data_IF_618445422478
#
_entry.id   IF_618445422478
#
_cell.length_a   1.000
_cell.length_b   1.000
_cell.length_c   1.000
_cell.angle_alpha   90.00
_cell.angle_beta   90.00
_cell.angle_gamma   90.00
#
_symmetry.space_group_name_H-M   'P 1'
#
loop_
_entity.id
_entity.type
_entity.pdbx_description
1 polymer ?
#
# COMPACT_ATOMS: atom_id res chain seq x y z
N UNK A 1 43.59 10.08 18.00
CA UNK A 1 43.06 9.71 18.54
C UNK A 1 41.30 9.29 17.94
N UNK A 2 40.92 8.44 16.80
CA UNK A 2 39.98 8.81 16.14
C UNK A 2 38.59 8.45 16.98
N UNK A 3 38.22 9.27 17.50
CA UNK A 3 36.80 9.59 18.33
C UNK A 3 36.23 8.17 17.84
N UNK A 4 35.53 7.06 18.55
CA UNK A 4 34.77 6.23 18.44
C UNK A 4 33.11 6.48 18.48
N UNK A 5 32.86 6.23 17.15
CA UNK A 5 31.30 7.09 17.02
C UNK A 5 30.83 5.51 17.35
N UNK A 6 29.26 5.94 18.34
CA UNK A 6 28.92 5.20 18.82
C UNK A 6 27.82 4.46 18.13
N UNK A 7 27.30 3.85 17.43
CA UNK A 7 25.87 3.43 16.71
C UNK A 7 24.84 3.16 17.34
N UNK A 8 23.22 3.37 17.09
CA UNK A 8 22.07 2.82 17.65
C UNK A 8 22.00 1.61 16.96
N UNK A 9 21.06 0.82 17.09
CA UNK A 9 20.85 -0.39 16.91
C UNK A 9 19.68 -0.17 15.47
N UNK A 10 19.72 -0.41 14.39
CA UNK A 10 18.70 -0.32 13.48
C UNK A 10 17.36 -0.94 13.51
N UNK A 11 16.38 -0.23 12.93
CA UNK A 11 15.02 -0.29 13.66
C UNK A 11 14.20 -0.62 12.13
N UNK A 12 13.58 -1.86 12.27
CA UNK A 12 13.09 -2.36 11.30
C UNK A 12 11.40 -1.98 11.17
N UNK A 13 10.84 -1.86 10.32
CA UNK A 13 9.19 -1.70 10.21
C UNK A 13 8.64 -3.02 10.73
N UNK A 14 7.32 -2.62 11.97
CA UNK A 14 6.88 -3.25 12.83
C UNK A 14 5.94 -4.34 12.05
N UNK A 15 6.24 -5.81 12.22
CA UNK A 15 5.49 -7.35 11.76
C UNK A 15 3.92 -7.05 11.77
N UNK A 16 3.71 -6.29 12.93
CA UNK A 16 2.56 -6.33 13.43
C UNK A 16 1.82 -5.36 12.44
N UNK A 17 2.05 -4.15 12.56
CA UNK A 17 1.26 -2.87 11.76
C UNK A 17 1.50 -3.46 9.85
N UNK A 18 2.54 -4.67 9.12
CA UNK A 18 2.69 -4.89 8.08
C UNK A 18 1.44 -6.15 7.73
N UNK A 19 0.84 -6.71 9.31
CA UNK A 19 -0.05 -7.63 9.15
C UNK A 19 -1.49 -6.97 8.92
N UNK A 20 -1.39 -5.71 9.74
CA UNK A 20 -3.05 -5.35 9.94
C UNK A 20 -2.84 -4.69 8.77
N UNK A 21 -1.99 -4.14 8.11
CA UNK A 21 -2.21 -3.25 6.66
C UNK A 21 -2.50 -3.93 5.63
N UNK A 22 -1.60 -5.28 5.46
CA UNK A 22 -2.42 -6.29 4.86
C UNK A 22 -3.59 -6.38 5.08
N UNK A 23 -4.64 -7.38 6.07
CA UNK A 23 -5.67 -7.18 6.10
C UNK A 23 -6.69 -6.35 5.92
N UNK A 24 -5.85 -4.52 5.81
CA UNK A 24 -6.85 -3.67 5.19
C UNK A 24 -7.27 -3.59 3.89
N UNK A 25 -6.10 -3.51 3.41
CA UNK A 25 -6.11 -3.80 1.90
C UNK A 25 -6.82 -4.85 1.35
N UNK A 26 -6.85 -5.88 1.67
CA UNK A 26 -7.61 -7.33 1.34
C UNK A 26 -9.22 -6.70 1.78
N UNK A 27 -9.15 -6.33 2.69
CA UNK A 27 -10.52 -6.28 3.12
C UNK A 27 -11.18 -5.07 1.82
N UNK A 28 -11.05 -4.27 2.16
CA UNK A 28 -10.97 -2.74 1.43
C UNK A 28 -11.02 -3.35 -0.56
N UNK A 29 -10.05 -3.97 -0.63
CA UNK A 29 -10.08 -4.83 -2.39
C UNK A 29 -11.25 -5.87 -2.62
N UNK A 30 -11.38 -6.58 -1.76
CA UNK A 30 -12.65 -7.58 -1.41
C UNK A 30 -14.29 -6.79 -1.74
N UNK A 31 -14.22 -5.66 -0.49
CA UNK A 31 -15.80 -4.62 -0.79
C UNK A 31 -15.54 -4.06 -1.74
N UNK A 32 -14.68 -3.81 -2.57
CA UNK A 32 -14.80 -2.53 -3.66
C UNK A 32 -15.09 -3.64 -5.22
N UNK A 33 -14.48 -4.90 -4.74
CA UNK A 33 -14.54 -5.61 -5.85
C UNK A 33 -15.74 -6.35 -5.94
N UNK A 34 -16.41 -6.06 -4.88
CA UNK A 34 -17.97 -7.18 -4.74
C UNK A 34 -18.66 -6.01 -5.33
N UNK A 35 -18.53 -4.52 -4.85
CA UNK A 35 -19.44 -3.55 -5.58
C UNK A 35 -19.38 -3.28 -7.08
N UNK A 36 -18.59 -3.52 -7.59
CA UNK A 36 -18.33 -3.54 -8.74
C UNK A 36 -18.84 -4.78 -9.55
N UNK A 37 -18.49 -5.88 -9.16
CA UNK A 37 -19.10 -7.23 -9.91
C UNK A 37 -20.76 -6.99 -9.83
N UNK A 38 -21.15 -6.93 -8.49
CA UNK A 38 -22.39 -6.31 -8.34
C UNK A 38 -23.14 -5.56 -9.41
N UNK A 39 -22.66 -4.35 -9.56
CA UNK A 39 -23.34 -3.53 -10.75
C UNK A 39 -22.59 -3.63 -12.10
N UNK A 40 -22.16 -4.38 -12.47
CA UNK A 40 -22.11 -4.82 -13.65
C UNK A 40 -22.42 -6.08 -14.05
N UNK A 41 -23.23 -7.44 -12.92
CA UNK A 41 -24.09 -7.99 -13.69
C UNK A 41 -25.20 -7.92 -13.47
N UNK A 42 -25.88 -6.50 -12.49
CA UNK A 42 -27.02 -5.83 -12.50
C UNK A 42 -27.64 -5.03 -13.60
N UNK A 43 -26.36 -4.68 -14.47
CA UNK A 43 -26.25 -3.33 -15.33
C UNK A 43 -26.79 -5.02 -16.80
N UNK A 44 -25.75 -6.31 -17.15
CA UNK A 44 -26.07 -7.49 -17.75
C UNK A 44 -27.47 -7.82 -17.94
N UNK A 45 -28.12 -8.07 -16.62
CA UNK A 45 -29.26 -8.48 -16.33
C UNK A 45 -30.47 -7.48 -17.15
N UNK A 46 -30.08 -6.55 -16.73
CA UNK A 46 -30.99 -5.13 -17.24
C UNK A 46 -30.95 -4.92 -18.42
N UNK A 47 -30.11 -4.79 -19.20
CA UNK A 47 -30.31 -4.61 -20.64
C UNK A 47 -29.52 -5.43 -21.35
N UNK A 48 -30.00 -6.74 -20.93
CA UNK A 48 -29.42 -8.04 -21.70
C UNK A 48 -31.17 -8.54 -21.78
N UNK A 49 -31.66 -8.12 -20.84
CA UNK A 49 -33.25 -8.87 -20.40
C UNK A 49 -33.88 -8.01 -21.07
N UNK A 50 -33.88 -6.89 -21.26
CA UNK A 50 -35.16 -5.38 -21.24
C UNK A 50 -35.32 -5.22 -23.15
N UNK A 51 -34.76 -5.56 -23.77
CA UNK A 51 -35.29 -5.55 -25.46
C UNK A 51 -36.02 -6.22 -25.47
N UNK A 52 -37.01 -6.89 -24.66
CA UNK A 52 -37.97 -7.63 -24.95
C UNK A 52 -38.92 -8.03 -23.76
N UNK A 53 -38.48 -7.53 -22.60
CA UNK A 53 -39.42 -7.67 -21.52
C UNK A 53 -39.79 -6.74 -20.13
N UNK A 54 -39.74 -5.57 -20.00
CA UNK A 54 -40.18 -4.40 -19.39
C UNK A 54 -40.48 -4.75 -18.54
N UNK A 55 -41.62 -5.78 -17.94
CA UNK A 55 -42.06 -5.93 -16.76
C UNK A 55 -41.93 -6.30 -15.20
N UNK A 56 -40.51 -6.12 -15.60
CA UNK A 56 -40.05 -7.47 -14.42
C UNK A 56 -38.88 -7.10 -13.65
N UNK A 57 -38.05 -5.89 -14.17
CA UNK A 57 -37.14 -4.87 -13.44
C UNK A 57 -36.84 -3.66 -13.45
N UNK A 58 -37.55 -2.79 -11.88
CA UNK A 58 -37.35 -1.30 -12.14
C UNK A 58 -36.35 -1.38 -11.55
N UNK A 59 -34.67 -0.88 -12.35
CA UNK A 59 -33.13 -1.12 -11.20
C UNK A 59 -33.52 0.54 -10.13
N UNK A 60 -34.45 1.39 -10.20
CA UNK A 60 -34.46 1.93 -9.15
C UNK A 60 -34.94 2.10 -8.06
N UNK A 61 -35.35 0.27 -7.91
CA UNK A 61 -36.19 0.18 -6.79
C UNK A 61 -35.23 -0.65 -5.68
N UNK A 62 -34.89 0.14 -4.39
CA UNK A 62 -33.75 -0.21 -3.34
C UNK A 62 -34.64 -1.37 -2.79
N UNK A 63 -35.37 -2.31 -3.17
CA UNK A 63 -36.06 -3.40 -2.72
C UNK A 63 -35.69 -4.56 -3.65
N UNK A 64 -34.87 -4.14 -4.69
CA UNK A 64 -34.37 -5.68 -5.38
C UNK A 64 -33.54 -6.15 -4.34
N UNK A 65 -33.66 -7.57 -3.84
CA UNK A 65 -33.26 -8.53 -2.87
C UNK A 65 -32.60 -9.66 -3.56
N UNK A 66 -32.62 -9.71 -5.36
CA UNK A 66 -32.27 -10.81 -5.86
C UNK A 66 -30.31 -10.72 -5.44
N UNK A 67 -30.41 -12.49 -5.03
CA UNK A 67 -28.73 -12.60 -4.77
C UNK A 67 -28.15 -12.79 -5.87
N UNK A 68 -26.38 -12.25 -5.95
CA UNK A 68 -25.27 -12.28 -7.32
C UNK A 68 -26.10 -13.94 -8.04
N UNK A 69 -26.58 -14.75 -7.16
CA UNK A 69 -26.49 -15.55 -7.84
C UNK A 69 -27.69 -16.07 -8.66
N UNK A 70 -28.55 -15.16 -8.35
CA UNK A 70 -29.93 -15.53 -9.39
C UNK A 70 -29.51 -14.34 -10.44
N UNK A 71 -28.88 -13.34 -9.78
CA UNK A 71 -28.77 -12.27 -11.30
C UNK A 71 -27.88 -12.86 -12.18
N UNK A 72 -26.83 -14.06 -11.98
CA UNK A 72 -25.92 -14.52 -12.42
C UNK A 72 -26.57 -15.30 -13.49
N UNK A 73 -27.57 -16.51 -12.80
CA UNK A 73 -28.38 -17.24 -13.83
C UNK A 73 -29.00 -16.68 -14.95
N UNK A 74 -29.95 -15.42 -14.94
CA UNK A 74 -30.43 -14.86 -15.74
C UNK A 74 -29.75 -14.24 -17.05
N UNK A 75 -28.15 -13.76 -16.49
CA UNK A 75 -27.19 -13.18 -17.53
C UNK A 75 -26.85 -14.40 -18.45
N UNK A 76 -26.63 -15.36 -17.82
CA UNK A 76 -26.10 -16.46 -18.61
C UNK A 76 -27.33 -16.90 -19.72
N UNK A 77 -27.99 -17.48 -18.84
CA UNK A 77 -29.07 -17.34 -20.42
C UNK A 77 -29.37 -17.17 -21.26
N UNK A 78 -29.22 -15.86 -21.39
CA UNK A 78 -29.10 -15.20 -22.91
C UNK A 78 -27.93 -14.91 -23.38
N UNK A 79 -26.46 -15.36 -22.46
CA UNK A 79 -25.24 -14.57 -23.37
C UNK A 79 -24.99 -15.76 -24.52
N UNK A 80 -25.05 -16.97 -24.16
CA UNK A 80 -25.07 -18.26 -24.93
C UNK A 80 -25.14 -17.87 -26.64
N UNK A 81 -25.92 -16.41 -26.77
CA UNK A 81 -26.64 -16.23 -27.99
C UNK A 81 -25.39 -15.13 -29.20
N UNK A 82 -24.68 -14.10 -28.42
CA UNK A 82 -24.15 -13.22 -28.56
C UNK A 82 -22.70 -12.93 -28.08
N UNK A 83 -21.86 -13.66 -27.49
CA UNK A 83 -20.67 -12.98 -26.52
C UNK A 83 -19.74 -11.67 -27.50
N UNK A 84 -19.77 -11.54 -28.63
CA UNK A 84 -18.82 -9.94 -28.95
C UNK A 84 -19.64 -8.87 -28.41
N UNK A 85 -21.46 -9.10 -28.61
CA UNK A 85 -21.55 -7.96 -28.53
C UNK A 85 -21.81 -7.53 -26.46
N UNK A 86 -21.25 -8.35 -25.75
CA UNK A 86 -21.43 -8.59 -24.53
C UNK A 86 -20.29 -7.77 -23.90
N UNK A 87 -19.22 -8.34 -24.55
CA UNK A 87 -17.86 -7.73 -24.37
C UNK A 87 -17.63 -6.47 -24.57
N UNK A 88 -17.92 -5.60 -25.61
CA UNK A 88 -17.73 -4.55 -25.65
C UNK A 88 -19.10 -3.70 -24.99
N UNK A 89 -20.07 -4.44 -24.47
CA UNK A 89 -21.14 -3.23 -23.73
C UNK A 89 -20.40 -3.61 -22.13
N UNK A 90 -19.70 -4.74 -21.71
CA UNK A 90 -19.17 -4.32 -20.27
C UNK A 90 -18.06 -3.75 -20.41
N UNK A 91 -17.28 -3.44 -21.43
CA UNK A 91 -16.40 -2.68 -21.59
C UNK A 91 -16.93 -0.97 -21.28
N UNK A 92 -17.55 -0.76 -22.10
CA UNK A 92 -18.25 0.45 -22.29
C UNK A 92 -19.00 0.82 -20.84
N UNK A 93 -19.88 -0.20 -20.03
CA UNK A 93 -20.07 -0.10 -19.23
C UNK A 93 -18.85 0.34 -18.12
N UNK A 94 -18.08 -0.41 -18.14
CA UNK A 94 -16.80 -0.27 -17.00
C UNK A 94 -15.86 1.27 -17.37
N UNK A 95 -15.79 1.23 -18.81
CA UNK A 95 -15.38 3.03 -18.68
C UNK A 95 -16.06 4.19 -18.53
N UNK A 96 -17.51 3.98 -18.85
CA UNK A 96 -18.72 4.85 -17.83
C UNK A 96 -18.57 4.93 -16.53
N UNK A 97 -18.38 4.10 -15.58
CA UNK A 97 -18.52 4.06 -14.12
C UNK A 97 -17.12 4.47 -13.57
N UNK A 98 -16.26 3.59 -14.43
CA UNK A 98 -14.66 4.20 -13.43
C UNK A 98 -14.22 5.16 -12.84
N UNK A 99 -14.57 6.37 -13.01
CA UNK A 99 -14.36 7.47 -12.51
C UNK A 99 -15.54 7.47 -11.26
N UNK A 100 -16.48 7.15 -11.59
CA UNK A 100 -17.27 7.04 -9.99
C UNK A 100 -16.99 6.08 -8.77
N UNK A 101 -16.54 4.63 -9.65
CA UNK A 101 -16.05 4.26 -8.40
C UNK A 101 -15.23 4.57 -7.50
N UNK A 102 -13.79 5.02 -8.47
CA UNK A 102 -12.37 5.79 -8.09
C UNK A 102 -12.83 6.75 -6.93
N UNK A 103 -13.75 7.61 -7.59
CA UNK A 103 -14.29 8.52 -6.58
C UNK A 103 -14.77 8.24 -5.33
N UNK A 104 -15.21 6.98 -5.17
CA UNK A 104 -15.46 6.45 -3.89
C UNK A 104 -15.02 5.54 -3.11
N UNK A 105 -13.98 4.79 -3.93
CA UNK A 105 -12.69 4.04 -3.55
C UNK A 105 -11.70 5.19 -2.83
N UNK A 106 -11.54 6.02 -3.06
CA UNK A 106 -10.36 7.07 -3.11
C UNK A 106 -10.47 7.24 -1.73
N UNK A 107 -11.15 7.84 -0.77
CA UNK A 107 -11.85 8.30 0.48
C UNK A 107 -11.42 7.77 1.50
N UNK A 108 -11.87 5.96 1.05
CA UNK A 108 -11.35 4.78 2.03
C UNK A 108 -10.02 4.33 1.63
N UNK A 109 -9.61 4.43 0.53
CA UNK A 109 -7.63 4.35 0.33
C UNK A 109 -7.18 5.49 1.39
N UNK A 110 -7.54 6.43 0.93
CA UNK A 110 -6.90 7.58 2.36
C UNK A 110 -7.28 7.23 3.93
N UNK A 111 -7.84 6.95 4.15
CA UNK A 111 -8.30 6.15 5.96
C UNK A 111 -7.21 5.41 5.87
N UNK A 112 -6.66 4.62 5.17
CA UNK A 112 -6.25 3.22 5.27
C UNK A 112 -4.83 4.20 4.96
N UNK A 113 -4.13 4.57 4.13
CA UNK A 113 -3.15 5.70 4.21
C UNK A 113 -2.22 6.37 5.32
N UNK A 114 -3.47 7.03 5.96
CA UNK A 114 -3.22 7.84 7.00
C UNK A 114 -3.30 6.89 8.77
N UNK A 115 -4.06 5.83 9.13
CA UNK A 115 -3.61 4.85 9.41
C UNK A 115 -2.38 4.07 9.33
N UNK A 116 -1.52 3.43 7.97
CA UNK A 116 -0.56 3.27 8.45
C UNK A 116 0.35 3.99 8.31
N UNK A 117 0.53 5.09 7.74
CA UNK A 117 1.28 6.12 7.81
C UNK A 117 1.65 6.75 9.31
N UNK A 118 0.10 7.08 10.50
CA UNK A 118 0.72 7.48 11.47
C UNK A 118 1.03 6.23 12.37
N UNK A 119 0.95 4.98 12.32
CA UNK A 119 0.62 4.29 13.05
C UNK A 119 2.38 3.86 13.14
N UNK A 120 2.72 3.85 11.84
CA UNK A 120 4.12 3.56 11.40
C UNK A 120 5.00 4.28 11.87
N UNK A 121 4.91 6.10 12.04
CA UNK A 121 5.82 6.67 12.32
C UNK A 121 5.66 6.59 14.10
N UNK A 122 4.90 6.72 14.69
CA UNK A 122 4.50 6.11 15.70
C UNK A 122 5.46 5.29 16.72
N UNK A 123 5.39 3.84 15.85
CA UNK A 123 6.30 2.78 16.41
C UNK A 123 7.52 3.41 16.27
N UNK A 124 7.53 3.67 14.72
CA UNK A 124 9.45 3.59 14.63
C UNK A 124 10.17 4.64 15.70
N UNK A 125 9.08 6.20 15.51
CA UNK A 125 9.45 6.93 16.58
C UNK A 125 9.80 6.16 18.01
N UNK A 126 8.84 5.23 18.23
CA UNK A 126 8.62 5.11 19.68
C UNK A 126 10.19 3.68 19.89
N UNK A 127 10.55 3.47 18.85
CA UNK A 127 11.56 2.31 18.75
C UNK A 127 13.51 3.37 18.64
N UNK A 128 13.26 4.03 17.96
CA UNK A 128 13.97 4.85 17.95
C UNK A 128 14.39 6.03 19.13
N UNK A 129 13.52 5.98 20.07
CA UNK A 129 13.92 6.55 21.12
C UNK A 129 14.31 5.52 22.12
N UNK A 130 14.23 4.42 22.42
CA UNK A 130 14.59 3.78 23.13
C UNK A 130 15.98 2.97 22.44
N UNK A 131 16.42 3.07 21.22
CA UNK A 131 17.51 2.47 20.70
C UNK A 131 18.60 3.79 20.78
N UNK A 132 17.90 5.04 21.03
CA UNK A 132 19.24 5.96 21.66
C UNK A 132 19.28 6.32 22.63
N UNK A 133 18.22 6.37 23.78
CA UNK A 133 18.66 6.14 24.98
C UNK A 133 19.45 5.16 25.46
N UNK A 134 19.36 3.80 24.93
CA UNK A 134 20.38 2.61 24.94
C UNK A 134 21.78 2.92 24.50
N UNK A 135 22.06 3.67 23.40
CA UNK A 135 23.09 4.30 22.49
C UNK A 135 24.06 5.61 23.84
N UNK A 136 23.06 5.93 24.73
CA UNK A 136 23.55 6.95 25.72
C UNK A 136 23.06 8.34 25.12
N UNK A 137 22.24 9.01 24.34
CA UNK A 137 21.65 9.88 23.98
C UNK A 137 20.64 10.41 25.10
N UNK A 138 20.43 11.58 25.62
CA UNK A 138 19.46 11.97 26.87
C UNK A 138 18.05 12.26 26.15
N UNK A 139 16.98 11.47 27.10
CA UNK A 139 15.75 11.27 26.97
C UNK A 139 15.29 12.68 26.16
N UNK A 140 15.54 13.61 27.53
CA UNK A 140 15.20 15.38 27.23
C UNK A 140 15.69 16.03 26.03
N UNK A 141 16.98 15.79 25.04
CA UNK A 141 17.46 16.39 23.84
C UNK A 141 16.61 16.19 22.77
N UNK A 142 15.66 14.36 22.91
CA UNK A 142 15.06 14.35 21.73
C UNK A 142 13.76 14.60 21.94
N UNK A 143 13.01 15.12 23.71
CA UNK A 143 11.99 16.09 23.61
C UNK A 143 11.81 16.96 23.66
N UNK A 144 12.30 18.02 23.39
CA UNK A 144 12.94 18.88 22.32
C UNK A 144 12.66 19.79 21.35
N UNK A 145 13.11 18.61 20.68
CA UNK A 145 13.09 18.52 19.18
C UNK A 145 11.68 17.40 18.48
N UNK A 146 11.39 16.84 19.07
CA UNK A 146 10.04 15.82 18.89
C UNK A 146 8.66 16.09 19.60
N UNK A 147 8.17 17.32 19.24
CA UNK A 147 7.60 18.02 19.90
C UNK A 147 5.28 18.03 18.61
N UNK A 148 5.61 17.50 18.00
CA UNK A 148 4.33 16.99 17.12
C UNK A 148 3.79 16.34 17.64
N UNK A 149 2.50 15.57 17.73
CA UNK A 149 1.85 14.44 18.06
C UNK A 149 1.64 13.73 17.40
N UNK A 150 1.91 12.22 17.52
CA UNK A 150 1.22 11.20 16.67
C UNK A 150 0.93 9.96 16.87
N UNK A 151 -0.11 10.07 17.01
CA UNK A 151 -0.68 8.91 17.94
C UNK A 151 -0.57 8.87 19.18
N UNK A 152 0.37 8.15 20.38
CA UNK A 152 0.52 8.18 21.54
C UNK A 152 1.89 8.57 21.75
N UNK A 153 2.77 9.11 20.33
CA UNK A 153 4.06 9.53 20.43
C UNK A 153 4.17 11.13 20.00
N UNK A 154 5.37 12.00 20.05
CA UNK A 154 6.20 12.92 19.43
C UNK A 154 7.06 12.33 18.88
N UNK A 155 6.59 13.17 16.98
CA UNK A 155 7.86 13.12 16.37
C UNK A 155 8.28 14.30 15.83
N UNK A 156 9.26 14.89 15.39
CA UNK A 156 9.78 16.23 15.00
C UNK A 156 8.87 16.83 13.83
N UNK A 157 9.05 18.16 13.82
CA UNK A 157 8.26 18.93 12.77
C UNK A 157 8.94 18.33 11.34
N UNK A 158 10.11 18.13 10.95
CA UNK A 158 10.42 17.57 9.60
C UNK A 158 9.96 16.03 9.45
N UNK A 159 9.58 15.36 10.03
CA UNK A 159 8.77 13.92 10.02
C UNK A 159 7.27 14.65 9.93
N UNK A 160 6.95 15.25 11.05
CA UNK A 160 5.38 15.54 10.25
C UNK A 160 5.21 16.49 8.94
N UNK A 161 6.29 17.26 8.84
CA UNK A 161 6.11 17.56 7.48
C UNK A 161 5.38 16.67 6.15
N UNK A 162 6.50 15.45 6.49
CA UNK A 162 6.59 14.80 6.02
C UNK A 162 5.23 13.63 5.31
N UNK A 163 4.80 13.59 6.53
CA UNK A 163 3.24 12.92 6.08
C UNK A 163 2.20 13.29 5.38
N UNK A 164 2.07 14.35 5.09
CA UNK A 164 0.67 14.39 4.26
C UNK A 164 1.51 13.83 2.77
N UNK A 165 2.80 14.33 2.18
CA UNK A 165 3.02 13.20 0.69
C UNK A 165 3.08 12.05 0.78
N UNK A 166 3.51 10.97 2.21
CA UNK A 166 3.75 9.73 2.63
C UNK A 166 2.26 8.86 2.05
N UNK A 167 0.96 10.20 2.87
CA UNK A 167 -0.66 9.68 2.91
C UNK A 167 -0.77 9.77 1.76
N UNK A 168 -0.57 10.90 0.87
CA UNK A 168 -0.82 11.03 -0.41
C UNK A 168 -0.55 9.79 -1.56
N UNK A 169 0.50 9.62 -1.63
CA UNK A 169 1.13 8.46 -2.30
C UNK A 169 0.38 7.48 -1.98
N UNK A 170 0.57 6.85 -1.17
CA UNK A 170 0.01 5.85 -0.17
C UNK A 170 -1.31 5.36 -0.83
N UNK A 171 -2.10 7.18 -0.93
CA UNK A 171 -3.45 6.79 -1.59
C UNK A 171 -3.84 6.45 -2.52
N UNK A 172 -2.65 6.85 -3.54
CA UNK A 172 -2.50 6.96 -5.10
C UNK A 172 -2.19 5.34 -5.32
N UNK A 173 -1.64 4.89 -5.05
CA UNK A 173 -0.97 3.66 -5.00
C UNK A 173 -2.14 2.47 -4.63
N UNK A 174 -2.92 2.69 -3.36
CA UNK A 174 -4.23 1.83 -2.81
C UNK A 174 -5.09 1.99 -3.99
N UNK A 175 -5.20 3.22 -4.79
CA UNK A 175 -6.35 3.57 -5.58
C UNK A 175 -6.47 2.90 -6.90
N UNK A 176 -4.76 2.84 -7.26
CA UNK A 176 -4.17 2.65 -8.37
C UNK A 176 -4.20 0.52 -8.27
N UNK A 177 -3.90 0.36 -7.21
CA UNK A 177 -4.46 -1.50 -7.40
C UNK A 177 -5.86 -1.49 -7.58
N UNK A 178 -7.02 -0.70 -7.02
CA UNK A 178 -8.08 -1.13 -6.88
C UNK A 178 -8.31 -0.74 -8.40
N UNK A 179 -8.12 -0.01 -9.23
CA UNK A 179 -8.08 0.32 -10.55
C UNK A 179 -7.66 -0.73 -11.53
N UNK A 180 -6.68 -1.44 -10.83
CA UNK A 180 -6.09 -2.82 -11.74
C UNK A 180 -6.42 -4.20 -11.21
N UNK A 181 -7.82 -3.87 -10.44
CA UNK A 181 -8.63 -5.17 -10.23
C UNK A 181 -9.90 -5.02 -10.52
N UNK A 182 -10.19 -3.78 -11.36
CA UNK A 182 -11.29 -3.71 -11.86
C UNK A 182 -11.11 -4.23 -13.24
N UNK A 183 -9.96 -4.09 -13.76
CA UNK A 183 -9.21 -4.68 -15.16
C UNK A 183 -9.64 -5.95 -15.25
N UNK A 184 -8.66 -6.51 -14.16
CA UNK A 184 -9.04 -8.16 -13.88
C UNK A 184 -10.26 -8.49 -14.16
N UNK A 185 -10.95 -7.76 -13.34
CA UNK A 185 -12.71 -8.50 -13.04
C UNK A 185 -12.90 -8.59 -14.27
N UNK A 186 -12.89 -7.02 -15.33
CA UNK A 186 -13.39 -7.71 -16.84
C UNK A 186 -12.71 -8.17 -17.81
N UNK A 187 -11.57 -8.66 -17.30
CA UNK A 187 -10.21 -9.82 -18.44
C UNK A 187 -11.51 -11.03 -18.19
N UNK A 188 -11.61 -11.38 -16.64
CA UNK A 188 -12.31 -12.68 -15.92
C UNK A 188 -13.35 -12.66 -16.66
N UNK A 189 -14.24 -11.73 -16.61
CA UNK A 189 -15.59 -11.63 -17.01
C UNK A 189 -15.96 -12.24 -17.96
N UNK A 190 -15.04 -11.00 -19.45
CA UNK A 190 -15.30 -11.14 -20.77
C UNK A 190 -14.77 -12.33 -21.22
N UNK A 191 -13.68 -13.52 -20.43
CA UNK A 191 -12.40 -14.22 -20.98
C UNK A 191 -13.69 -15.89 -20.46
N UNK A 192 -14.35 -15.54 -19.63
CA UNK A 192 -15.53 -16.76 -18.66
C UNK A 192 -16.80 -16.82 -20.04
N UNK A 193 -16.97 -15.33 -20.01
CA UNK A 193 -18.11 -15.40 -21.43
C UNK A 193 -17.78 -15.96 -22.58
N UNK A 194 -16.46 -15.42 -23.19
CA UNK A 194 -16.19 -15.62 -24.34
C UNK A 194 -16.06 -17.16 -24.40
N UNK A 195 -15.96 -18.01 -23.51
CA UNK A 195 -15.24 -19.69 -23.23
C UNK A 195 -16.84 -20.43 -23.15
N UNK A 196 -18.04 -19.57 -22.85
CA UNK A 196 -19.06 -20.39 -22.91
C UNK A 196 -19.21 -21.30 -21.59
N UNK A 197 -18.40 -20.81 -20.71
CA UNK A 197 -18.22 -21.60 -19.01
C UNK A 197 -19.41 -20.88 -18.31
N UNK A 198 -19.77 -21.96 -17.69
CA UNK A 198 -21.26 -21.84 -16.39
C UNK A 198 -20.94 -20.93 -15.27
N UNK A 199 -22.06 -20.51 -15.03
CA UNK A 199 -22.03 -19.57 -13.80
C UNK A 199 -21.12 -20.10 -12.40
N UNK A 200 -21.11 -21.27 -12.31
CA UNK A 200 -20.27 -22.25 -11.20
C UNK A 200 -18.46 -21.75 -11.45
N UNK A 201 -17.93 -21.80 -12.66
CA UNK A 201 -17.10 -21.25 -13.09
C UNK A 201 -16.69 -19.87 -12.99
N UNK A 202 -17.89 -19.08 -13.47
CA UNK A 202 -17.66 -17.61 -13.53
C UNK A 202 -17.51 -17.37 -11.47
N UNK A 203 -18.48 -17.68 -10.97
CA UNK A 203 -18.43 -17.54 -9.04
C UNK A 203 -17.30 -18.20 -8.76
N UNK A 204 -16.61 -19.18 -9.04
CA UNK A 204 -15.00 -19.42 -9.17
C UNK A 204 -13.91 -18.73 -9.02
N UNK A 205 -14.15 -18.47 -10.46
CA UNK A 205 -12.83 -16.95 -10.87
C UNK A 205 -13.12 -15.87 -10.24
N UNK A 206 -14.54 -15.62 -10.15
CA UNK A 206 -14.80 -14.08 -9.34
C UNK A 206 -14.20 -14.17 -8.29
N UNK A 207 -14.49 -15.05 -7.27
CA UNK A 207 -14.24 -15.30 -5.76
C UNK A 207 -12.96 -15.87 -6.01
N UNK A 208 -11.53 -15.78 -6.92
CA UNK A 208 -10.69 -16.14 -6.77
C UNK A 208 -9.66 -14.87 -7.01
N UNK A 209 -10.24 -14.11 -8.17
CA UNK A 209 -10.00 -12.97 -8.73
C UNK A 209 -10.48 -11.84 -8.20
N UNK A 210 -11.74 -11.76 -7.15
CA UNK A 210 -12.39 -10.92 -6.74
C UNK A 210 -11.06 -10.33 -5.35
N UNK A 211 -10.59 -8.98 -5.40
CA UNK A 211 -9.46 -9.02 -4.65
C UNK A 211 -8.42 -9.14 -4.94
N UNK A 212 -7.29 -8.19 -3.69
CA UNK A 212 -6.06 -8.36 -4.18
C UNK A 212 -5.34 -9.51 -3.67
N UNK A 213 -4.66 -10.42 -5.09
CA UNK A 213 -3.60 -11.34 -4.58
C UNK A 213 -3.22 -11.31 -2.74
N UNK A 214 -3.51 -11.98 -2.13
CA UNK A 214 -2.96 -12.13 -0.62
C UNK A 214 -1.45 -11.79 -0.91
N UNK A 215 -0.66 -12.63 -1.53
CA UNK A 215 0.70 -12.07 -1.99
C UNK A 215 1.18 -10.90 -2.00
N UNK A 216 0.12 -10.09 -2.58
CA UNK A 216 0.36 -8.71 -3.75
C UNK A 216 0.39 -7.96 -2.30
N UNK A 217 -0.86 -8.38 -1.89
CA UNK A 217 -1.38 -7.43 -0.61
C UNK A 217 0.20 -7.34 0.53
N UNK A 218 0.63 -8.29 0.88
CA UNK A 218 1.44 -8.63 1.59
C UNK A 218 2.75 -7.68 0.80
N UNK A 219 3.39 -8.07 -0.18
CA UNK A 219 4.32 -7.43 -0.47
C UNK A 219 4.53 -6.00 -0.61
N UNK A 220 3.05 -5.32 -0.85
CA UNK A 220 2.85 -3.77 -0.56
C UNK A 220 3.45 -3.49 0.07
N UNK A 221 2.26 -4.36 1.64
CA UNK A 221 2.18 -3.98 3.43
C UNK A 221 3.72 -3.73 3.46
N UNK A 222 4.62 -4.85 3.07
CA UNK A 222 5.63 -4.39 3.58
C UNK A 222 6.48 -3.71 3.35
N UNK A 223 6.53 -3.37 1.71
CA UNK A 223 7.18 -2.36 0.98
C UNK A 223 6.98 -0.84 1.31
N UNK A 224 5.27 -0.92 1.86
CA UNK A 224 5.32 0.69 2.22
C UNK A 224 5.28 0.84 3.52
N UNK A 225 5.30 -0.07 4.38
CA UNK A 225 5.67 0.24 5.79
C UNK A 225 6.97 0.37 6.33
N UNK A 226 8.37 -0.23 5.13
CA UNK A 226 9.52 0.40 5.33
C UNK A 226 9.72 1.28 4.58
N UNK A 227 9.10 1.86 3.91
CA UNK A 227 9.42 2.95 2.99
C UNK A 227 9.27 4.18 4.06
N UNK A 228 7.92 4.14 4.68
CA UNK A 228 7.34 5.09 5.81
C UNK A 228 8.61 4.59 6.57
N UNK A 229 8.59 3.80 7.45
CA UNK A 229 9.69 3.65 8.77
C UNK A 229 11.08 4.90 8.20
N UNK A 230 11.58 4.21 7.52
CA UNK A 230 12.80 4.68 6.85
C UNK A 230 13.01 6.53 6.27
N UNK A 231 11.52 6.51 6.17
CA UNK A 231 11.38 8.50 6.07
C UNK A 231 11.10 8.54 7.03
N UNK A 232 10.24 8.51 8.12
CA UNK A 232 10.73 9.07 9.51
C UNK A 232 11.58 8.93 10.20
N UNK A 233 11.98 7.61 10.37
CA UNK A 233 13.52 7.55 10.71
C UNK A 233 14.56 8.78 10.34
N UNK A 234 14.46 8.85 9.23
CA UNK A 234 15.78 9.69 8.58
C UNK A 234 15.37 10.91 8.97
N UNK A 235 13.92 11.33 8.94
CA UNK A 235 13.43 13.08 8.91
C UNK A 235 13.72 13.04 10.75
N UNK A 236 13.08 12.37 11.53
CA UNK A 236 13.98 12.18 13.10
C UNK A 236 15.18 12.44 13.28
N UNK A 237 16.05 12.18 12.66
CA UNK A 237 17.39 11.56 12.75
C UNK A 237 18.16 13.47 12.39
N UNK A 238 17.42 13.63 11.32
CA UNK A 238 18.15 15.41 10.49
C UNK A 238 17.50 16.30 11.59
N UNK A 239 16.05 16.20 12.45
CA UNK A 239 15.95 17.08 13.73
C UNK A 239 17.03 16.51 14.99
N UNK A 240 17.42 15.85 14.78
CA UNK A 240 18.45 15.82 15.91
C UNK A 240 20.01 16.02 15.59
N UNK A 241 20.23 16.87 14.33
CA UNK A 241 21.57 16.77 14.03
C UNK A 241 22.51 15.52 13.24
N UNK A 242 21.19 14.73 13.06
CA UNK A 242 22.46 13.06 12.71
C UNK A 242 22.56 13.06 11.30
N UNK A 243 23.22 13.26 10.26
CA UNK A 243 23.33 12.98 9.10
C UNK A 243 24.10 11.90 8.27
N UNK A 244 24.55 10.97 9.34
CA UNK A 244 25.28 9.50 8.42
C UNK A 244 24.71 8.52 9.40
N UNK A 245 24.72 7.58 8.69
CA UNK A 245 24.53 5.99 8.76
C UNK A 245 25.00 5.33 8.48
N UNK A 246 25.31 4.03 9.13
CA UNK A 246 25.73 2.62 8.59
C UNK A 246 24.77 1.63 7.90
N UNK A 247 24.63 1.44 6.56
CA UNK A 247 24.05 0.76 5.90
C UNK A 247 23.85 -0.84 6.85
N UNK A 248 22.62 -1.71 6.27
CA UNK A 248 22.11 -2.72 7.17
C UNK A 248 21.48 -3.19 5.85
N UNK A 249 21.90 -4.36 5.45
CA UNK A 249 21.43 -4.92 4.52
C UNK A 249 20.57 -5.99 5.30
N UNK A 250 19.15 -6.39 4.96
CA UNK A 250 18.39 -6.74 5.60
C UNK A 250 17.66 -7.93 4.33
N UNK A 251 17.91 -9.38 4.22
CA UNK A 251 17.68 -10.25 3.54
C UNK A 251 16.09 -10.22 3.18
N UNK A 252 15.83 -10.43 1.89
CA UNK A 252 14.35 -10.18 1.16
C UNK A 252 14.02 -11.79 1.34
N UNK A 253 12.69 -12.48 1.01
CA UNK A 253 12.40 -13.58 0.70
C UNK A 253 12.29 -13.34 -0.50
N UNK A 254 12.05 -12.37 -1.60
CA UNK A 254 12.18 -12.36 -2.88
C UNK A 254 12.81 -12.33 -3.80
N UNK A 255 14.24 -11.60 -3.13
CA UNK A 255 15.50 -11.35 -4.03
C UNK A 255 16.51 -10.45 -2.93
N UNK A 256 17.39 -11.02 -2.89
CA UNK A 256 18.39 -9.36 -2.49
C UNK A 256 19.39 -9.04 -3.46
N UNK A 257 19.14 -7.16 -3.66
CA UNK A 257 20.07 -7.28 -4.73
C UNK A 257 21.80 -6.93 -4.19
N UNK A 258 22.76 -7.78 -5.27
CA UNK A 258 24.15 -7.99 -5.04
C UNK A 258 24.64 -7.01 -4.65
N UNK A 259 24.35 -5.56 -5.23
CA UNK A 259 24.79 -4.11 -4.70
C UNK A 259 24.07 -3.52 -3.57
N UNK A 260 23.06 -4.08 -2.84
CA UNK A 260 22.82 -3.56 -1.75
C UNK A 260 23.25 -4.61 -0.53
N UNK A 261 23.97 -5.69 -0.76
CA UNK A 261 24.26 -6.67 -0.04
C UNK A 261 26.19 -5.83 0.15
N UNK A 262 26.54 -5.77 -0.72
CA UNK A 262 27.94 -4.81 -1.23
C UNK A 262 28.09 -3.58 -0.18
N UNK A 263 26.89 -2.70 -0.03
CA UNK A 263 26.87 -1.66 1.08
C UNK A 263 26.76 -2.39 2.25
N UNK A 264 26.26 -3.19 2.73
CA UNK A 264 26.36 -4.03 3.70
C UNK A 264 27.10 -3.16 4.85
N UNK A 265 27.09 -2.69 5.99
CA UNK A 265 28.18 -2.27 7.21
C UNK A 265 29.11 -0.67 6.42
N UNK A 266 29.07 -0.21 5.63
CA UNK A 266 29.66 0.95 5.20
C UNK A 266 28.58 2.37 5.07
N UNK A 267 29.20 3.35 5.94
CA UNK A 267 29.03 4.49 6.02
C UNK A 267 28.62 4.96 5.07
N UNK A 268 27.57 6.15 4.79
CA UNK A 268 26.95 7.15 4.37
C UNK A 268 26.04 8.25 4.71
N UNK A 269 26.22 9.28 4.11
CA UNK A 269 25.53 10.50 4.11
C UNK A 269 23.71 10.37 4.27
N UNK A 270 23.30 10.56 4.94
CA UNK A 270 21.55 10.38 5.07
C UNK A 270 20.89 11.25 3.65
N UNK A 271 21.53 12.11 3.79
CA UNK A 271 21.11 12.87 3.09
C UNK A 271 21.04 12.47 1.18
N UNK A 272 22.02 11.83 1.04
CA UNK A 272 22.36 11.54 -0.49
C UNK A 272 22.52 10.36 -0.76
N UNK A 273 22.07 9.61 0.56
CA UNK A 273 21.94 7.99 0.23
C UNK A 273 23.39 7.09 -0.21
N UNK A 274 23.68 5.94 -0.72
CA UNK A 274 24.27 5.23 -1.62
C UNK A 274 24.68 5.19 -2.73
N UNK A 275 25.39 5.72 -3.49
CA UNK A 275 25.19 5.09 -4.98
C UNK A 275 24.95 3.34 -5.33
N UNK A 276 24.00 3.44 -6.11
CA UNK A 276 23.84 1.78 -6.88
C UNK A 276 24.13 1.89 -7.97
N UNK A 277 24.98 1.30 -8.68
CA UNK A 277 25.54 0.76 -10.16
C UNK A 277 24.36 0.35 -10.52
N UNK A 278 23.67 -0.50 -9.93
CA UNK A 278 22.37 -1.40 -10.92
C UNK A 278 21.27 -0.37 -11.35
N UNK A 279 21.08 0.75 -10.71
CA UNK A 279 19.81 1.71 -11.10
C UNK A 279 20.90 3.21 -11.69
N UNK A 280 22.34 3.08 -11.27
CA UNK A 280 22.83 4.55 -11.68
C UNK A 280 22.63 5.35 -11.11
N UNK A 281 22.37 5.49 -9.36
CA UNK A 281 21.96 6.76 -9.09
C UNK A 281 22.02 6.76 -7.45
N UNK A 282 22.38 7.58 -7.08
CA UNK A 282 22.17 7.52 -5.38
C UNK A 282 20.50 6.93 -4.88
N UNK A 283 20.64 5.91 -3.84
CA UNK A 283 19.83 5.17 -3.28
C UNK A 283 19.34 5.51 -1.70
N UNK A 284 18.67 5.67 -1.01
CA UNK A 284 18.17 5.36 0.37
C UNK A 284 18.12 4.24 0.67
N UNK A 285 17.84 3.64 1.77
CA UNK A 285 17.18 2.29 2.47
C UNK A 285 15.90 2.37 2.42
N UNK A 286 15.45 1.34 1.97
CA UNK A 286 13.98 1.04 1.30
C UNK A 286 13.47 2.05 0.47
N UNK A 287 13.98 2.59 0.07
CA UNK A 287 13.86 3.52 -1.45
C UNK A 287 13.15 2.48 -2.91
N UNK A 288 14.22 1.57 -3.06
CA UNK A 288 13.79 1.09 -3.87
C UNK A 288 12.72 -0.07 -3.87
N UNK A 289 11.76 -0.37 -4.96
CA UNK A 289 10.47 -1.25 -4.81
C UNK A 289 10.92 -2.51 -3.96
N UNK A 290 10.65 -3.39 -2.94
CA UNK A 290 10.55 -4.53 -1.99
C UNK A 290 12.13 -4.30 -1.27
N UNK A 291 12.74 -3.00 -1.55
CA UNK A 291 13.77 -3.14 -0.90
C UNK A 291 13.20 -2.82 1.12
N UNK A 292 14.24 -3.85 1.63
CA UNK A 292 13.84 -3.96 3.10
C UNK A 292 15.83 -3.68 3.95
N UNK A 293 16.69 -2.95 2.87
CA UNK A 293 17.49 -2.56 4.27
C UNK A 293 16.91 -1.48 5.01
N UNK A 294 17.58 -1.19 6.08
CA UNK A 294 17.71 -0.42 7.23
C UNK A 294 19.26 0.34 7.49
N UNK A 295 19.36 1.21 8.46
CA UNK A 295 20.57 1.73 9.04
C UNK A 295 20.61 1.76 10.15
N UNK A 296 21.58 2.17 10.48
CA UNK A 296 22.34 2.32 12.35
C UNK A 296 22.73 3.66 12.08
N UNK A 297 22.08 4.88 12.81
CA UNK A 297 22.23 6.25 13.01
C UNK A 297 23.67 6.22 13.35
N UNK A 298 24.32 7.43 12.82
CA UNK A 298 25.95 7.13 13.67
C UNK A 298 25.90 8.19 14.75
N UNK A 299 25.88 8.31 15.97
CA UNK A 299 25.52 9.17 16.34
C UNK A 299 27.22 10.00 17.28
N UNK A 300 27.29 11.04 16.56
CA UNK A 300 28.84 12.10 16.84
C UNK A 300 28.19 12.62 18.67
N UNK A 301 27.99 12.37 19.73
CA UNK A 301 27.77 13.47 20.85
C UNK A 301 28.49 13.82 20.80
N UNK A 302 29.64 14.51 20.49
CA UNK A 302 30.79 15.58 20.94
C UNK A 302 29.78 16.86 19.64
N UNK A 303 29.09 16.58 18.59
CA UNK A 303 28.57 17.20 17.84
C UNK A 303 27.30 17.43 18.29
N UNK A 304 26.49 16.50 18.28
CA UNK A 304 24.57 16.72 19.06
C UNK A 304 24.40 17.40 19.79
N UNK A 305 25.29 17.37 20.90
CA UNK A 305 24.91 18.09 22.43
C UNK A 305 26.42 19.22 22.42
N UNK A 306 26.74 19.80 21.16
CA UNK A 306 27.43 21.19 21.24
C UNK A 306 26.55 22.19 20.77
N UNK A 307 25.09 21.82 20.04
CA UNK A 307 23.93 22.65 19.42
C UNK A 307 23.47 22.92 20.38
N UNK A 308 23.81 23.31 21.66
CA UNK A 308 22.70 23.94 22.32
C UNK A 308 22.94 25.40 22.27
#
# INVERSE_FOLDING_TARGET
MAKKIKTARAIEANAGIQQKFKKKLLTFSRAFSTEIVKAILLDLADNGLLAQDRSLTNPKNPQDKRTLQEISKMVLAKWSRNPEFFKDHVEQFIAQHLGSWIAKATPQARKIAEWVARSTAADVTASQRQAYVAAGLPLDFMAEKWTVPVVRQRISQKAADELPSIIEWSTNLITKMAVNDVQRLQDVIVSTLADGKNITSMRKLLGVTSGFDADRARRVAIDQTNKIANGILRANDFSLGITEGIWVHVPGRFSSRETHKAMNGKRFDLAKGMFDPAVNRFVSCAELPFCRCVYRPALNFSQLLKTK
#
